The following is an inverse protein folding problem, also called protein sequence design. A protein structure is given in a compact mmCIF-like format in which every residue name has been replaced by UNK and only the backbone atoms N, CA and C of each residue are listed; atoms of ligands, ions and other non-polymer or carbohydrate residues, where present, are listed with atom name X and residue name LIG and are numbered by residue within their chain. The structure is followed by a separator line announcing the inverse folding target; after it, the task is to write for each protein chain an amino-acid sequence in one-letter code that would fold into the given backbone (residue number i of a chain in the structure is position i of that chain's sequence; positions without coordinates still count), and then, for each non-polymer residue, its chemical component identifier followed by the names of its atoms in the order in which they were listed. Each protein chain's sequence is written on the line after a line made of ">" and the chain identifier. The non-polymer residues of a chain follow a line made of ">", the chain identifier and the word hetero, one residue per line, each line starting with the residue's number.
data_IF_725273038554
#
_entry.id   IF_725273038554
#
_cell.length_a   1.000
_cell.length_b   1.000
_cell.length_c   1.000
_cell.angle_alpha   90.00
_cell.angle_beta   90.00
_cell.angle_gamma   90.00
#
_symmetry.space_group_name_H-M   'P 1'
#
loop_
_entity.id
_entity.type
_entity.pdbx_description
1 polymer ?
#
# COMPACT_ATOMS: atom_id res chain seq x y z
N UNK A 1 11.34 21.11 -11.29
CA UNK A 1 9.64 20.89 -11.60
C UNK A 1 9.67 19.40 -11.02
N UNK A 2 8.20 19.81 -9.91
CA UNK A 2 7.94 18.86 -9.44
C UNK A 2 6.63 18.17 -10.45
N UNK A 3 7.12 16.83 -10.63
CA UNK A 3 5.98 16.22 -11.72
C UNK A 3 5.39 14.99 -10.68
N UNK A 4 4.30 15.32 -10.73
CA UNK A 4 3.13 14.15 -10.50
C UNK A 4 3.35 13.02 -11.36
N UNK A 5 3.52 11.77 -10.87
CA UNK A 5 3.19 10.20 -11.96
C UNK A 5 2.25 10.49 -12.15
N UNK A 6 1.89 10.16 -13.83
CA UNK A 6 1.05 9.54 -14.25
C UNK A 6 0.57 8.32 -13.32
N UNK A 7 -1.05 8.31 -13.00
CA UNK A 7 -1.60 7.16 -12.18
C UNK A 7 -1.37 6.04 -13.18
N UNK A 8 -0.30 4.70 -12.68
CA UNK A 8 -0.08 3.44 -13.00
C UNK A 8 -1.65 3.00 -13.41
N UNK A 9 -2.08 2.50 -14.96
CA UNK A 9 -3.42 1.69 -15.01
C UNK A 9 -3.91 0.40 -14.27
N UNK A 10 -4.31 0.09 -13.28
CA UNK A 10 -4.40 -1.44 -12.85
C UNK A 10 -4.19 -0.84 -11.37
N UNK A 11 -3.48 0.07 -10.24
CA UNK A 11 -2.83 0.36 -9.31
C UNK A 11 -3.79 1.08 -8.66
N UNK A 12 -4.65 0.56 -7.76
CA UNK A 12 -5.66 1.62 -6.83
C UNK A 12 -5.10 2.40 -5.89
N UNK A 13 -5.60 3.20 -4.99
CA UNK A 13 -5.33 4.02 -4.51
C UNK A 13 -5.14 3.12 -2.84
N UNK A 14 -3.87 3.53 -2.49
CA UNK A 14 -4.15 3.09 -0.50
C UNK A 14 -5.28 2.74 0.26
N UNK A 15 -6.48 3.60 -0.06
CA UNK A 15 -7.20 4.14 0.61
C UNK A 15 -8.55 3.08 0.31
N UNK A 16 -8.32 2.35 -0.99
CA UNK A 16 -9.45 1.35 -1.01
C UNK A 16 -8.98 0.15 -0.65
N UNK A 17 -10.46 -0.42 -0.42
CA UNK A 17 -10.41 -1.60 0.42
C UNK A 17 -10.59 -2.53 0.16
N UNK A 18 -10.46 -3.66 0.54
CA UNK A 18 -10.86 -5.22 0.26
C UNK A 18 -10.98 -6.14 1.54
N UNK A 19 -12.70 -6.04 1.52
CA UNK A 19 -13.39 -6.93 2.93
C UNK A 19 -12.56 -6.04 3.97
N UNK A 20 -13.00 -4.57 4.35
CA UNK A 20 -12.57 -3.57 5.48
C UNK A 20 -11.44 -3.28 4.99
N UNK A 21 -10.52 -3.74 4.19
CA UNK A 21 -8.90 -3.44 4.79
C UNK A 21 -8.19 -3.02 3.29
N UNK A 22 -7.64 -1.49 4.53
CA UNK A 22 -6.93 -0.44 3.37
C UNK A 22 -5.50 -1.57 2.95
N UNK A 23 -5.35 -0.72 1.86
CA UNK A 23 -3.70 -1.17 1.21
C UNK A 23 -3.64 -2.60 0.77
N UNK A 24 -4.52 -3.35 1.02
CA UNK A 24 -4.33 -5.08 0.90
C UNK A 24 -4.50 -5.12 -0.44
N UNK A 25 -5.37 -4.65 -1.48
CA UNK A 25 -5.79 -4.76 -2.51
C UNK A 25 -4.72 -4.06 -3.32
N UNK A 26 -4.23 -2.73 -2.98
CA UNK A 26 -3.15 -2.69 -3.65
C UNK A 26 -1.88 -2.94 -3.86
N UNK A 27 -1.65 -3.53 -2.75
CA UNK A 27 -0.49 -4.97 -2.60
C UNK A 27 -0.63 -5.99 -3.37
N UNK A 28 -1.60 -6.19 -3.63
CA UNK A 28 -2.02 -7.24 -4.86
C UNK A 28 -2.20 -6.72 -6.12
N UNK A 29 -2.42 -5.76 -6.21
CA UNK A 29 -2.20 -4.86 -7.72
C UNK A 29 -0.74 -4.65 -7.86
N UNK A 30 0.01 -4.51 -7.08
CA UNK A 30 1.45 -4.40 -7.30
C UNK A 30 2.20 -5.84 -7.98
N UNK A 31 1.80 -6.79 -7.65
CA UNK A 31 2.20 -7.62 -7.34
C UNK A 31 1.43 -8.84 -8.92
N UNK A 32 0.47 -8.19 -8.88
CA UNK A 32 -0.18 -7.99 -10.34
C UNK A 32 0.42 -7.94 -11.69
N UNK A 33 0.55 -6.52 -11.32
CA UNK A 33 1.34 -5.62 -12.47
C UNK A 33 3.01 -6.13 -12.44
N UNK A 34 3.95 -6.80 -11.61
CA UNK A 34 4.97 -6.76 -11.49
C UNK A 34 4.76 -8.24 -12.07
N UNK A 35 4.19 -8.87 -12.32
CA UNK A 35 3.91 -10.31 -13.12
C UNK A 35 4.04 -9.56 -14.63
N UNK A 36 2.92 -8.70 -14.63
CA UNK A 36 2.36 -8.49 -16.60
C UNK A 36 3.88 -7.98 -16.77
N UNK A 37 4.65 -7.10 -16.08
CA UNK A 37 5.61 -6.20 -16.23
C UNK A 37 4.79 -4.42 -17.43
N UNK A 38 4.26 -4.40 -15.99
CA UNK A 38 3.34 -2.63 -16.43
C UNK A 38 3.71 -1.81 -15.10
N UNK A 39 4.15 -2.80 -14.02
CA UNK A 39 4.78 -1.79 -12.67
C UNK A 39 5.59 -0.98 -13.41
N UNK A 40 6.25 0.04 -12.82
CA UNK A 40 7.35 1.21 -12.97
C UNK A 40 8.52 0.48 -12.04
N UNK A 41 9.60 0.87 -12.59
CA UNK A 41 11.08 0.06 -11.77
C UNK A 41 10.70 0.77 -10.96
N UNK A 42 10.75 1.44 -10.13
CA UNK A 42 10.39 2.63 -8.99
C UNK A 42 10.17 1.92 -8.15
N UNK A 43 8.65 1.09 -8.59
CA UNK A 43 7.81 0.59 -7.25
C UNK A 43 8.30 -0.47 -7.34
N UNK A 44 9.11 -1.27 -7.88
CA UNK A 44 9.61 -2.74 -8.20
C UNK A 44 10.60 -2.70 -6.47
N UNK A 45 11.48 -1.58 -6.82
CA UNK A 45 12.76 -1.90 -6.02
C UNK A 45 12.30 -2.01 -4.17
N UNK A 46 10.85 -1.35 -4.24
CA UNK A 46 10.37 -1.28 -2.71
C UNK A 46 9.12 -2.72 -2.92
N UNK A 47 8.51 -3.47 -3.79
CA UNK A 47 7.99 -4.82 -3.32
C UNK A 47 8.50 -5.67 -1.95
N UNK A 48 7.45 -5.78 -0.90
CA UNK A 48 7.39 -6.59 -0.35
C UNK A 48 8.31 -5.84 1.12
N UNK A 49 8.43 -4.34 0.60
CA UNK A 49 8.77 -3.36 1.67
C UNK A 49 7.87 -2.57 2.61
N UNK A 50 8.25 -1.83 3.26
CA UNK A 50 7.49 -1.06 3.88
C UNK A 50 5.81 -0.95 4.59
N UNK A 51 4.92 -0.42 3.72
CA UNK A 51 3.81 -1.07 3.32
C UNK A 51 3.24 -2.50 3.57
N UNK A 52 3.95 -3.11 2.12
CA UNK A 52 3.65 -4.30 1.60
C UNK A 52 3.99 -5.32 2.72
N UNK A 53 5.43 -5.02 3.51
CA UNK A 53 5.97 -5.71 4.92
C UNK A 53 4.85 -5.36 5.62
N UNK A 54 4.58 -4.12 6.45
CA UNK A 54 3.71 -3.91 7.31
C UNK A 54 2.20 -4.64 7.17
N UNK A 55 1.25 -4.58 6.07
CA UNK A 55 0.32 -5.61 5.58
C UNK A 55 0.88 -6.61 5.61
N UNK A 56 2.17 -7.66 5.22
CA UNK A 56 2.02 -8.93 5.49
C UNK A 56 2.27 -9.37 7.27
N UNK A 57 3.23 -8.63 7.30
CA UNK A 57 2.97 -8.51 9.19
C UNK A 57 1.79 -8.72 9.93
N UNK A 58 1.27 -7.41 9.59
CA UNK A 58 -0.17 -7.68 10.21
C UNK A 58 -1.33 -8.62 9.45
N UNK A 59 -1.07 -9.34 8.84
CA UNK A 59 -1.85 -10.74 8.29
C UNK A 59 -1.01 -12.07 8.91
N UNK A 60 0.45 -11.75 8.90
CA UNK A 60 0.71 -12.94 9.52
C UNK A 60 1.45 -13.77 8.53
N UNK A 61 1.37 -13.28 7.35
CA UNK A 61 2.41 -14.21 5.99
C UNK A 61 3.18 -13.52 5.49
N UNK A 62 4.40 -14.55 5.10
CA UNK A 62 5.21 -14.09 4.34
C UNK A 62 4.74 -13.22 2.95
N UNK A 63 5.68 -12.32 2.99
CA UNK A 63 5.51 -11.47 1.49
C UNK A 63 5.99 -12.39 -0.02
N UNK A 64 7.00 -13.12 -0.07
CA UNK A 64 7.26 -14.35 -0.87
C UNK A 64 5.83 -15.14 -1.11
N UNK A 65 5.61 -16.04 -0.02
CA UNK A 65 4.36 -16.86 -0.15
C UNK A 65 3.10 -16.04 -0.95
N UNK A 66 2.83 -15.19 -0.49
CA UNK A 66 1.63 -14.16 -0.81
C UNK A 66 2.28 -14.12 -2.27
N UNK A 67 3.00 -13.54 -2.70
CA UNK A 67 3.22 -13.23 -4.05
C UNK A 67 3.18 -13.89 -4.87
N UNK A 68 3.74 -15.54 -4.62
CA UNK A 68 3.20 -17.06 -5.11
C UNK A 68 1.72 -17.51 -5.08
N UNK A 69 1.13 -17.09 -4.26
CA UNK A 69 -0.46 -17.16 -4.18
C UNK A 69 -1.11 -16.22 -5.00
N UNK A 70 -1.06 -15.29 -5.10
CA UNK A 70 -1.55 -13.99 -5.79
C UNK A 70 -1.08 -14.32 -7.79
N UNK A 71 0.11 -14.97 -8.07
CA UNK A 71 0.58 -15.34 -9.16
C UNK A 71 -0.40 -16.58 -9.71
N UNK A 72 -1.20 -17.10 -8.82
CA UNK A 72 -1.87 -18.23 -9.08
C UNK A 72 -3.36 -18.10 -9.86
N UNK A 73 -3.49 -15.96 -9.80
CA UNK A 73 -4.97 -15.84 -9.88
C UNK A 73 -5.65 -15.53 -9.21
N UNK A 74 -7.25 -15.56 -8.80
CA UNK A 74 -7.78 -15.17 -8.18
C UNK A 74 -8.54 -13.53 -8.00
N UNK A 75 -9.76 -13.74 -7.09
CA UNK A 75 -10.18 -11.84 -6.57
C UNK A 75 -9.55 -11.71 -5.23
N UNK A 76 -9.53 -10.92 -4.78
CA UNK A 76 -8.64 -10.05 -4.01
C UNK A 76 -9.70 -10.57 -2.64
N UNK A 77 -10.59 -11.07 -2.62
CA UNK A 77 -11.24 -11.86 -1.54
C UNK A 77 -10.60 -12.96 -1.55
N UNK A 78 -10.68 -14.13 -2.40
CA UNK A 78 -9.98 -15.17 -2.25
C UNK A 78 -8.52 -15.32 -1.52
N UNK A 79 -7.72 -13.96 -2.10
CA UNK A 79 -6.61 -13.94 -1.69
C UNK A 79 -6.38 -13.85 -0.60
N UNK A 80 -7.20 -12.82 -0.27
CA UNK A 80 -7.37 -12.37 1.66
C UNK A 80 -7.70 -13.26 2.06
N UNK A 81 -8.52 -14.69 1.93
CA UNK A 81 -9.64 -15.56 2.59
C UNK A 81 -8.28 -16.59 3.20
N UNK A 82 -7.25 -16.35 1.78
CA UNK A 82 -6.32 -17.46 1.79
C UNK A 82 -5.32 -16.91 2.55
N UNK A 83 -4.77 -15.54 3.12
CA UNK A 83 -4.33 -14.60 4.20
C UNK A 83 -4.31 -15.49 5.55
N UNK A 84 -6.24 -15.24 5.84
CA UNK A 84 -6.32 -15.49 7.09
C UNK A 84 -5.98 -17.14 7.23
N UNK A 85 -6.21 -17.78 6.65
CA UNK A 85 -5.80 -19.24 6.72
C UNK A 85 -4.44 -19.75 6.86
N UNK A 86 -3.30 -18.64 6.07
CA UNK A 86 -2.20 -19.52 6.46
C UNK A 86 -1.60 -18.44 7.41
N UNK A 87 -2.07 -17.27 8.03
CA UNK A 87 -1.66 -16.33 8.72
C UNK A 87 -2.56 -16.30 9.74
N UNK A 88 -3.04 -14.96 10.14
CA UNK A 88 -3.72 -14.75 11.01
C UNK A 88 -5.51 -14.13 10.17
N UNK A 89 -6.66 -14.50 10.64
CA UNK A 89 -7.55 -14.12 10.19
C UNK A 89 -7.96 -12.59 11.53
N UNK A 90 -7.99 -11.76 10.55
CA UNK A 90 -8.00 -10.55 10.99
C UNK A 90 -9.85 -10.17 11.57
N UNK A 91 -10.05 -9.60 13.22
CA UNK A 91 -11.50 -9.54 13.34
C UNK A 91 -11.90 -8.01 12.75
N UNK A 92 -13.29 -7.29 12.58
CA UNK A 92 -13.47 -6.27 12.43
C UNK A 92 -12.98 -5.06 12.96
N UNK A 93 -12.45 -5.50 14.50
CA UNK A 93 -11.53 -4.61 15.70
C UNK A 93 -10.48 -4.31 14.95
N UNK A 94 -9.92 -5.02 14.97
CA UNK A 94 -8.24 -5.50 14.35
C UNK A 94 -8.26 -4.92 13.30
N UNK A 95 -9.23 -4.86 12.29
CA UNK A 95 -9.05 -4.41 11.03
C UNK A 95 -9.24 -2.61 11.13
N UNK A 96 -10.05 -2.25 11.67
CA UNK A 96 -10.50 -1.12 12.17
C UNK A 96 -9.38 -0.24 12.95
N UNK A 97 -8.28 -0.83 13.77
CA UNK A 97 -7.13 -0.37 14.06
C UNK A 97 -6.19 0.10 13.06
N UNK A 98 -5.85 -1.33 12.14
CA UNK A 98 -5.22 -0.93 11.08
C UNK A 98 -5.53 -0.31 10.42
N UNK A 99 -6.42 -0.11 9.59
CA UNK A 99 -6.73 1.07 8.99
C UNK A 99 -6.51 2.45 9.37
N UNK A 100 -6.51 2.78 10.77
CA UNK A 100 -6.73 3.51 11.53
C UNK A 100 -4.97 4.37 11.81
N UNK A 101 -4.71 2.79 12.38
CA UNK A 101 -2.60 3.16 11.88
C UNK A 101 -2.44 3.21 10.42
N UNK A 102 -2.58 2.83 9.34
CA UNK A 102 -2.19 2.62 8.68
C UNK A 102 -2.55 4.00 7.71
N UNK A 103 -3.47 4.27 7.42
CA UNK A 103 -4.22 5.78 7.31
C UNK A 103 -3.68 6.96 7.94
N UNK A 104 -2.96 7.13 9.18
CA UNK A 104 -2.36 8.23 9.74
C UNK A 104 -0.85 8.26 9.42
N UNK A 105 -0.13 6.93 8.92
CA UNK A 105 0.80 6.52 9.00
C UNK A 105 1.96 8.10 7.98
N UNK A 106 2.33 8.64 8.93
CA UNK A 106 3.29 9.83 8.71
C UNK A 106 2.71 11.09 9.76
N UNK A 107 1.61 11.31 10.05
CA UNK A 107 0.75 12.10 10.72
C UNK A 107 1.48 12.02 12.56
N UNK A 108 2.10 12.78 12.71
CA UNK A 108 2.24 13.07 13.92
C UNK A 108 3.05 12.02 14.84
N UNK A 109 3.65 10.87 13.90
CA UNK A 109 4.18 9.76 14.36
C UNK A 109 5.72 9.23 14.18
N UNK A 110 6.24 8.18 14.05
CA UNK A 110 7.87 7.95 14.28
C UNK A 110 7.71 8.49 12.01
N UNK A 111 7.03 8.77 11.31
CA UNK A 111 7.70 8.78 10.12
C UNK A 111 7.58 10.26 9.55
N UNK A 112 6.73 11.28 10.51
CA UNK A 112 6.81 12.40 9.67
C UNK A 112 7.38 12.91 9.33
N UNK A 113 8.70 13.12 10.02
CA UNK A 113 9.88 13.63 9.40
C UNK A 113 10.41 13.34 7.94
N UNK A 114 10.22 11.86 7.59
CA UNK A 114 10.40 10.92 6.67
C UNK A 114 9.56 11.71 5.18
N UNK A 115 8.18 11.78 5.88
CA UNK A 115 7.04 12.73 4.81
C UNK A 115 7.24 13.94 4.43
N UNK A 116 7.67 14.60 5.40
CA UNK A 116 8.61 16.38 5.19
C UNK A 116 9.70 16.12 3.73
N UNK A 117 10.84 15.09 4.54
CA UNK A 117 11.77 14.67 3.42
C UNK A 117 10.88 14.85 2.11
N UNK A 118 10.32 13.46 2.00
CA UNK A 118 9.91 13.53 0.92
C UNK A 118 8.67 14.40 -0.06
N UNK A 119 7.85 15.01 0.81
CA UNK A 119 7.82 16.20 0.43
C UNK A 119 8.63 17.44 -0.27
N UNK A 120 9.40 17.83 0.56
CA UNK A 120 10.60 18.68 -0.26
C UNK A 120 11.12 18.02 -1.11
N UNK A 121 11.61 16.64 -1.34
CA UNK A 121 11.96 16.18 -2.61
C UNK A 121 11.46 16.17 -3.97
N UNK A 122 9.86 15.82 -3.46
CA UNK A 122 8.74 16.24 -4.46
C UNK A 122 8.59 17.54 -4.78
N UNK A 123 9.01 18.59 -4.28
CA UNK A 123 8.75 20.26 -4.67
C UNK A 123 7.42 20.34 -3.83
N UNK A 124 7.25 19.41 -3.08
CA UNK A 124 5.73 19.88 -2.21
C UNK A 124 5.70 20.09 -0.87
N UNK A 125 6.77 20.85 0.01
CA UNK A 125 7.11 21.56 0.41
C UNK A 125 5.96 21.81 1.43
N UNK A 126 5.32 23.25 0.94
CA UNK A 126 3.87 24.09 0.88
C UNK A 126 2.80 23.32 0.89
N UNK A 127 2.50 22.28 0.92
CA UNK A 127 1.14 20.97 0.55
C UNK A 127 0.66 20.98 1.60
N UNK A 128 -0.36 21.72 1.86
CA UNK A 128 -0.64 21.30 3.39
C UNK A 128 -1.74 20.60 3.62
N UNK A 129 -2.30 20.26 2.69
CA UNK A 129 -3.45 18.96 2.59
C UNK A 129 -2.64 17.61 2.56
N UNK A 130 -1.48 17.56 2.17
CA UNK A 130 -0.40 16.42 2.27
C UNK A 130 -0.09 16.19 4.01
N UNK A 131 -0.50 15.64 4.68
CA UNK A 131 -0.62 15.33 5.73
C UNK A 131 0.06 13.84 6.12
N UNK A 132 -0.39 12.81 5.19
CA UNK A 132 0.20 11.39 5.42
C UNK A 132 0.63 10.54 4.45
N UNK A 133 1.30 9.56 4.37
CA UNK A 133 1.33 8.85 2.90
C UNK A 133 0.50 8.36 2.27
N UNK A 134 -0.62 8.44 2.95
CA UNK A 134 -1.44 8.03 1.53
C UNK A 134 -2.24 9.32 0.57
N UNK A 135 -1.86 10.60 1.38
CA UNK A 135 -2.20 12.13 0.69
C UNK A 135 -0.85 11.95 -0.13
N UNK A 136 0.14 11.71 0.22
CA UNK A 136 1.30 11.62 -0.92
C UNK A 136 1.32 10.50 -1.74
N UNK A 137 0.88 9.73 -1.47
CA UNK A 137 0.67 8.36 -2.38
C UNK A 137 -0.49 8.96 -4.14
N UNK A 138 -1.38 9.68 -2.91
CA UNK A 138 -2.76 10.09 -3.96
C UNK A 138 -2.15 10.96 -4.58
N UNK A 139 -1.60 11.98 -3.87
CA UNK A 139 -1.33 13.20 -4.80
C UNK A 139 -0.22 12.96 -5.94
N UNK A 140 0.80 11.85 -5.76
CA UNK A 140 1.78 11.84 -6.64
C UNK A 140 1.20 10.66 -7.63
N UNK A 141 0.19 10.15 -7.85
CA UNK A 141 -0.17 9.26 -8.92
C UNK A 141 -1.70 9.98 -9.28
N UNK A 142 -1.53 11.58 -9.23
CA UNK A 142 -2.62 12.55 -9.14
C UNK A 142 -3.93 12.36 -9.35
N UNK A 143 -4.28 12.25 -8.16
CA UNK A 143 -5.24 11.85 -7.51
C UNK A 143 -5.86 12.73 -6.29
#
# INVERSE_FOLDING_TARGET
>A
MSATREPVPGLRSPREMVEGLVYFGRMVDKIRLAKSGTLPSDYQENLGQGFDKACCDFLGVDYRALRERVLQGGTDAEILAWCGKQGRKRDAEEKNIWNSYLGKRGWRDEMADRLVFRKKEAGWGEREEIQTFFDYIDADEGR
#
